data_IF_794947697888
#
_entry.id   IF_794947697888
#
_cell.length_a   1.000
_cell.length_b   1.000
_cell.length_c   1.000
_cell.angle_alpha   90.00
_cell.angle_beta   90.00
_cell.angle_gamma   90.00
#
_symmetry.space_group_name_H-M   'P 1'
#
loop_
_entity.id
_entity.type
_entity.pdbx_description
1 polymer ?
#
# COMPACT_ATOMS: atom_id res chain seq x y z
N UNK A 1 9.77 -20.41 -5.46
CA UNK A 1 8.39 -21.07 -5.46
C UNK A 1 7.83 -20.70 -3.90
N UNK A 2 7.89 -20.51 -3.17
CA UNK A 2 7.08 -19.87 -2.23
C UNK A 2 6.86 -18.68 -2.24
N UNK A 3 7.76 -17.57 -2.57
CA UNK A 3 7.05 -16.26 -2.72
C UNK A 3 6.20 -16.04 -3.42
N UNK A 4 6.44 -16.58 -4.85
CA UNK A 4 5.60 -16.47 -5.63
C UNK A 4 3.85 -17.14 -5.40
N UNK A 5 4.19 -17.99 -4.64
CA UNK A 5 2.77 -18.53 -4.24
C UNK A 5 2.27 -17.90 -3.64
N UNK A 6 2.68 -17.33 -2.30
CA UNK A 6 2.37 -16.18 -1.40
C UNK A 6 1.91 -15.01 -2.28
N UNK A 7 2.40 -14.40 -2.99
CA UNK A 7 1.98 -13.26 -4.00
C UNK A 7 0.65 -13.19 -4.89
N UNK A 8 0.39 -14.65 -5.03
CA UNK A 8 -0.34 -15.17 -5.95
C UNK A 8 -1.67 -15.16 -5.14
N UNK A 9 -1.61 -15.36 -3.88
CA UNK A 9 -2.77 -15.96 -2.58
C UNK A 9 -3.13 -14.40 -2.23
N UNK A 10 -2.28 -13.48 -2.37
CA UNK A 10 -2.44 -11.83 -2.02
C UNK A 10 -3.47 -11.36 -3.12
N UNK A 11 -2.71 -11.63 -4.27
CA UNK A 11 -3.62 -11.40 -5.91
C UNK A 11 -4.79 -11.84 -5.77
N UNK A 12 -5.41 -12.99 -4.85
CA UNK A 12 -6.68 -13.73 -5.15
C UNK A 12 -7.52 -12.58 -3.62
N UNK A 13 -6.53 -12.35 -2.69
CA UNK A 13 -7.58 -11.96 -1.63
C UNK A 13 -7.45 -10.55 -1.93
N UNK A 14 -6.91 -9.57 -2.23
CA UNK A 14 -7.36 -8.11 -2.93
C UNK A 14 -8.26 -8.23 -4.33
N UNK A 15 -8.12 -9.03 -5.48
CA UNK A 15 -8.77 -9.75 -6.68
C UNK A 15 -10.09 -9.53 -6.20
N UNK A 16 -10.18 -10.75 -5.06
CA UNK A 16 -11.83 -10.84 -4.54
C UNK A 16 -12.21 -9.38 -4.47
N UNK A 17 -11.87 -8.67 -3.18
CA UNK A 17 -12.08 -7.43 -2.67
C UNK A 17 -12.47 -6.30 -3.62
N UNK A 18 -12.07 -6.16 -5.15
CA UNK A 18 -11.82 -5.48 -5.77
C UNK A 18 -13.05 -5.82 -6.76
N UNK A 19 -13.67 -6.92 -6.60
CA UNK A 19 -14.79 -7.72 -7.78
C UNK A 19 -16.17 -7.03 -6.72
N UNK A 20 -15.87 -7.41 -5.59
CA UNK A 20 -16.71 -6.81 -4.56
C UNK A 20 -16.89 -5.25 -4.88
N UNK A 21 -16.24 -4.54 -4.88
CA UNK A 21 -16.37 -3.13 -4.47
C UNK A 21 -17.12 -2.60 -6.20
N UNK A 22 -16.65 -3.60 -6.62
CA UNK A 22 -16.94 -2.98 -8.85
C UNK A 22 -18.27 -3.67 -8.50
N UNK A 23 -19.25 -4.68 -8.03
CA UNK A 23 -20.43 -5.24 -7.76
C UNK A 23 -21.34 -4.12 -6.92
N UNK A 24 -20.81 -3.51 -5.44
CA UNK A 24 -21.46 -1.98 -4.72
C UNK A 24 -21.52 -1.23 -5.50
N UNK A 25 -20.14 -0.63 -6.43
CA UNK A 25 -20.17 0.53 -7.03
C UNK A 25 -21.37 0.68 -8.09
N UNK A 26 -21.29 -0.32 -8.59
CA UNK A 26 -22.43 -0.70 -10.08
C UNK A 26 -23.99 -0.48 -9.52
N UNK A 27 -23.79 -1.45 -8.16
CA UNK A 27 -25.52 -1.53 -7.32
C UNK A 27 -26.05 0.24 -6.65
N UNK A 28 -24.81 1.27 -6.32
CA UNK A 28 -25.33 2.13 -5.53
C UNK A 28 -24.43 3.03 -6.08
N UNK A 29 -24.62 3.52 -7.33
CA UNK A 29 -23.51 4.54 -8.09
C UNK A 29 -23.74 6.16 -7.33
N UNK A 30 -24.64 6.61 -7.26
CA UNK A 30 -24.70 7.85 -6.34
C UNK A 30 -24.08 7.57 -5.19
N UNK A 31 -23.95 6.96 -3.82
CA UNK A 31 -23.80 6.82 -2.45
C UNK A 31 -21.92 6.93 -2.78
N UNK A 32 -21.67 6.09 -3.74
CA UNK A 32 -20.28 5.56 -4.02
C UNK A 32 -19.72 6.73 -4.78
N UNK A 33 -20.52 8.15 -5.94
CA UNK A 33 -19.91 8.85 -6.58
C UNK A 33 -19.56 10.20 -4.98
N UNK A 34 -20.37 10.14 -4.53
CA UNK A 34 -20.94 10.99 -2.92
C UNK A 34 -20.02 10.71 -1.93
N UNK A 35 -19.69 9.52 -1.60
CA UNK A 35 -18.46 9.15 -0.79
C UNK A 35 -17.17 9.21 -1.41
N UNK A 36 -17.00 8.92 -2.56
CA UNK A 36 -15.81 9.48 -3.34
C UNK A 36 -15.08 10.79 -3.31
N UNK A 37 -16.02 11.69 -3.34
CA UNK A 37 -15.95 12.88 -2.87
C UNK A 37 -15.32 13.28 -1.52
N UNK A 38 -15.85 12.89 -0.79
CA UNK A 38 -15.11 12.79 0.63
C UNK A 38 -13.91 12.61 1.06
N UNK A 39 -13.06 11.80 -0.13
CA UNK A 39 -11.55 11.48 -0.07
C UNK A 39 -11.23 12.79 -0.61
N UNK A 40 -9.77 13.33 -0.21
CA UNK A 40 -9.11 14.59 -1.28
C UNK A 40 -8.52 13.92 -2.18
N UNK A 41 -8.14 13.78 -3.40
CA UNK A 41 -7.67 13.24 -4.83
C UNK A 41 -6.17 13.61 -4.57
N UNK A 42 -5.52 14.71 -4.01
CA UNK A 42 -4.65 15.27 -4.38
C UNK A 42 -3.29 14.38 -3.12
N UNK A 43 -4.08 14.43 -2.11
CA UNK A 43 -3.68 13.49 -0.80
C UNK A 43 -3.02 12.28 -1.02
N UNK A 44 -4.11 11.77 -2.24
CA UNK A 44 -4.09 10.57 -2.70
C UNK A 44 -3.24 10.11 -3.89
N UNK A 45 -3.16 11.19 -4.75
CA UNK A 45 -2.11 10.94 -5.69
C UNK A 45 -0.69 11.52 -5.59
N UNK A 46 -0.26 12.15 -4.20
CA UNK A 46 0.96 12.46 -3.28
C UNK A 46 0.98 11.02 -2.99
N UNK A 47 0.73 10.26 -1.88
CA UNK A 47 0.81 8.93 -1.71
C UNK A 47 0.79 8.01 -2.57
N UNK A 48 0.57 7.89 -4.26
CA UNK A 48 0.93 7.01 -5.03
C UNK A 48 2.13 7.87 -5.74
N UNK A 49 2.56 8.86 -5.60
CA UNK A 49 3.77 9.09 -6.28
C UNK A 49 5.03 8.89 -5.07
N UNK A 50 4.81 9.06 -3.81
CA UNK A 50 5.49 8.17 -2.95
C UNK A 50 6.01 7.15 -2.70
N UNK A 51 4.78 6.08 -3.09
CA UNK A 51 4.79 4.69 -3.13
C UNK A 51 5.56 4.23 -4.77
N UNK A 52 4.83 4.64 -5.59
CA UNK A 52 5.85 4.19 -7.11
C UNK A 52 7.74 5.11 -6.67
N UNK A 53 7.83 6.26 -6.26
CA UNK A 53 9.30 6.49 -5.89
C UNK A 53 9.67 5.30 -4.73
N UNK A 54 9.35 5.03 -4.09
CA UNK A 54 9.74 4.09 -2.80
C UNK A 54 10.14 2.84 -3.52
N UNK A 55 9.31 1.62 -4.73
CA UNK A 55 9.22 0.99 -5.56
C UNK A 55 10.18 1.10 -6.28
N UNK A 56 10.91 2.46 -6.89
CA UNK A 56 11.63 2.70 -8.03
C UNK A 56 13.17 2.42 -7.05
N UNK A 57 13.08 3.05 -5.87
CA UNK A 57 14.40 2.88 -4.75
C UNK A 57 14.37 1.55 -4.76
N UNK A 58 13.46 0.90 -4.48
CA UNK A 58 13.96 -0.84 -4.12
C UNK A 58 14.58 -2.12 -5.36
N UNK A 59 13.91 -1.27 -6.14
CA UNK A 59 14.61 -1.83 -7.56
C UNK A 59 16.09 -1.32 -7.79
N UNK A 60 15.85 -0.51 -7.59
CA UNK A 60 17.79 0.20 -7.92
C UNK A 60 18.39 -0.47 -6.76
N UNK A 61 17.88 -0.39 -5.49
CA UNK A 61 18.54 -1.25 -4.64
C UNK A 61 19.14 -2.64 -4.80
N UNK A 62 18.71 -3.44 -5.27
CA UNK A 62 18.60 -4.82 -5.92
C UNK A 62 20.04 -4.83 -7.38
N UNK A 63 19.84 -3.33 -8.32
CA UNK A 63 20.58 -3.64 -9.25
C UNK A 63 21.95 -2.99 -9.02
N UNK A 64 21.98 -1.90 -7.28
CA UNK A 64 23.32 -1.50 -6.95
C UNK A 64 24.14 -2.95 -6.21
N UNK A 65 23.16 -3.65 -5.65
CA UNK A 65 23.90 -4.93 -4.94
C UNK A 65 24.19 -5.89 -5.98
N UNK A 66 23.79 -6.09 -7.34
CA UNK A 66 24.22 -6.53 -8.01
C UNK A 66 26.08 -6.09 -9.08
N UNK A 67 25.79 -4.91 -8.39
CA UNK A 67 27.08 -4.60 -9.37
C UNK A 67 28.27 -3.89 -7.95
N UNK A 68 27.91 -4.71 -6.92
CA UNK A 68 28.76 -4.81 -5.57
C UNK A 68 28.87 -3.30 -5.19
N UNK A 69 27.47 -2.35 -5.55
CA UNK A 69 27.82 -1.17 -4.87
C UNK A 69 26.97 -1.49 -3.52
N UNK A 70 27.48 -1.80 -2.48
CA UNK A 70 26.99 -2.26 -0.94
C UNK A 70 26.42 -0.84 -0.46
N UNK A 71 27.13 0.18 -0.32
CA UNK A 71 26.79 1.82 0.54
C UNK A 71 25.31 2.19 -0.40
N UNK A 72 26.00 2.22 -1.75
CA UNK A 72 24.59 2.41 -3.00
C UNK A 72 23.19 1.83 -2.49
N UNK A 73 23.01 0.63 -1.87
CA UNK A 73 22.40 -0.91 -1.80
C UNK A 73 21.45 -0.05 -0.51
N UNK A 74 22.39 0.36 0.47
CA UNK A 74 21.93 0.48 1.56
C UNK A 74 21.60 2.08 1.97
N UNK A 75 22.01 2.80 1.22
CA UNK A 75 21.11 3.89 1.01
C UNK A 75 19.90 4.38 0.22
N UNK A 76 19.28 3.48 -0.83
CA UNK A 76 18.35 3.11 -1.55
C UNK A 76 17.77 2.01 -0.66
N UNK A 77 17.81 1.62 0.01
CA UNK A 77 16.72 0.60 1.08
C UNK A 77 16.10 1.93 2.06
N UNK A 78 17.11 2.92 2.37
CA UNK A 78 16.86 3.55 3.68
C UNK A 78 15.82 5.04 2.96
N UNK A 79 15.65 4.88 1.68
CA UNK A 79 15.03 5.68 1.28
C UNK A 79 13.88 5.21 1.08
N UNK A 80 13.64 3.97 0.48
CA UNK A 80 12.78 2.79 0.52
C UNK A 80 11.37 2.87 1.59
N UNK A 81 12.07 3.23 2.64
CA UNK A 81 12.09 2.63 4.68
C UNK A 81 11.47 4.27 4.56
N UNK A 82 11.67 5.42 4.61
CA UNK A 82 11.65 7.10 4.42
C UNK A 82 10.27 6.81 3.90
N UNK A 83 10.17 7.05 2.55
CA UNK A 83 9.33 6.98 1.56
C UNK A 83 8.00 6.32 2.09
N UNK A 84 7.95 5.18 2.57
CA UNK A 84 6.70 4.18 2.95
C UNK A 84 6.36 5.02 4.35
N UNK A 85 7.05 4.74 5.00
CA UNK A 85 6.88 6.01 6.50
C UNK A 85 6.32 7.16 6.08
N UNK A 86 6.41 8.14 5.54
CA UNK A 86 5.77 8.86 4.73
C UNK A 86 4.24 8.75 4.66
N UNK A 87 4.15 7.78 3.52
CA UNK A 87 2.56 7.25 3.22
C UNK A 87 1.77 6.74 3.96
N UNK A 88 2.63 6.11 5.44
CA UNK A 88 1.71 5.55 6.84
C UNK A 88 1.53 6.84 7.31
N UNK A 89 2.11 7.69 7.49
CA UNK A 89 1.76 8.71 8.66
C UNK A 89 0.89 9.71 7.41
N UNK A 90 1.00 9.97 6.32
CA UNK A 90 -0.75 10.66 5.78
C UNK A 90 -1.21 9.94 5.69
N UNK A 91 -1.60 8.71 5.98
CA UNK A 91 -2.85 7.71 5.38
C UNK A 91 -3.42 7.47 7.31
N UNK A 92 -2.12 7.62 8.27
CA UNK A 92 -2.17 8.50 9.88
C UNK A 92 -3.14 9.27 9.68
N UNK A 93 -3.05 10.72 9.30
CA UNK A 93 -3.84 11.83 9.28
C UNK A 93 -4.95 11.82 8.66
N UNK A 94 -5.09 11.29 7.38
CA UNK A 94 -6.71 10.98 6.42
C UNK A 94 -7.63 10.42 7.55
N UNK A 95 -6.98 8.96 7.99
CA UNK A 95 -8.06 8.27 8.74
C UNK A 95 -8.28 9.22 10.03
N UNK A 96 -7.65 9.75 10.53
CA UNK A 96 -7.73 10.54 11.69
C UNK A 96 -8.38 11.57 11.73
N UNK A 97 -8.47 12.03 10.58
CA UNK A 97 -9.56 13.44 10.03
C UNK A 97 -11.22 12.68 9.84
N UNK A 98 -10.96 10.95 9.43
CA UNK A 98 -12.56 11.07 9.12
C UNK A 98 -12.98 10.17 10.53
N UNK A 99 -12.47 9.84 11.50
CA UNK A 99 -12.36 9.66 12.58
C UNK A 99 -12.95 10.84 13.63
N UNK A 100 -12.41 11.79 13.61
CA UNK A 100 -12.85 13.51 13.98
C UNK A 100 -14.17 13.53 13.29
N UNK A 101 -14.41 13.61 12.18
CA UNK A 101 -15.92 13.90 11.29
C UNK A 101 -16.96 12.69 12.27
N UNK A 102 -16.72 11.47 12.80
CA UNK A 102 -17.30 10.69 13.55
C UNK A 102 -17.68 9.23 12.06
N UNK A 103 -16.72 9.24 11.04
CA UNK A 103 -17.00 8.14 10.15
C UNK A 103 -16.15 7.09 10.11
N UNK A 104 -15.90 6.21 10.85
CA UNK A 104 -15.35 5.00 11.51
C UNK A 104 -15.91 3.77 11.96
N UNK A 105 -15.44 2.72 11.29
CA UNK A 105 -16.50 1.48 11.58
C UNK A 105 -17.35 0.87 12.37
N UNK A 106 -18.37 1.05 12.68
CA UNK A 106 -19.66 0.67 13.79
C UNK A 106 -19.70 2.45 14.38
N UNK A 107 -19.47 3.64 13.47
CA UNK A 107 -19.94 4.85 14.51
C UNK A 107 -21.19 4.65 14.44
N UNK A 108 -22.09 5.69 14.85
CA UNK A 108 -23.55 6.13 14.48
C UNK A 108 -23.71 6.69 13.69
N UNK A 109 -22.88 8.03 13.38
CA UNK A 109 -22.52 9.02 12.71
C UNK A 109 -22.57 8.32 10.95
N UNK A 110 -21.95 6.94 10.46
CA UNK A 110 -21.50 6.23 9.70
C UNK A 110 -23.00 5.49 9.17
N UNK A 111 -23.71 4.44 10.53
CA UNK A 111 -24.33 3.91 10.63
C UNK A 111 -25.90 4.85 10.43
N UNK A 112 -26.27 5.94 10.62
CA UNK A 112 -26.99 6.65 10.07
C UNK A 112 -27.28 7.13 8.38
N UNK A 113 -26.03 6.74 7.39
CA UNK A 113 -25.76 7.17 6.43
C UNK A 113 -26.42 6.06 5.25
N UNK A 114 -27.08 6.32 4.39
CA UNK A 114 -27.46 5.32 3.36
C UNK A 114 -26.46 4.16 2.84
N UNK A 115 -27.07 3.14 2.72
CA UNK A 115 -26.40 1.97 2.69
C UNK A 115 -25.06 1.73 1.96
N UNK A 116 -24.97 2.29 0.78
CA UNK A 116 -24.23 2.65 -0.24
C UNK A 116 -22.77 3.30 0.37
N UNK A 117 -23.28 4.28 1.36
CA UNK A 117 -21.85 4.64 1.82
C UNK A 117 -21.38 4.15 2.86
N UNK A 118 -22.35 3.58 3.79
CA UNK A 118 -21.98 2.48 4.98
C UNK A 118 -21.07 1.42 4.27
N UNK A 119 -21.42 0.81 2.98
CA UNK A 119 -20.59 -0.11 2.46
C UNK A 119 -19.70 0.16 1.88
N UNK A 120 -19.25 1.59 1.34
CA UNK A 120 -18.47 2.35 0.38
C UNK A 120 -17.02 2.74 1.80
N UNK A 121 -17.36 3.13 2.92
CA UNK A 121 -16.50 3.52 3.81
C UNK A 121 -15.76 1.99 4.72
N UNK A 122 -16.88 1.21 4.72
CA UNK A 122 -16.47 -0.09 4.65
C UNK A 122 -15.29 -0.39 4.27
N UNK A 123 -15.67 -1.04 2.62
CA UNK A 123 -15.11 -1.80 2.10
C UNK A 123 -13.68 -0.56 1.99
N UNK A 124 -13.45 0.98 1.77
CA UNK A 124 -12.13 1.45 2.02
C UNK A 124 -11.30 1.25 3.39
N UNK A 125 -12.09 1.07 4.31
CA UNK A 125 -11.16 0.64 5.72
C UNK A 125 -10.48 -0.60 5.42
N UNK A 126 -11.30 -1.41 5.42
CA UNK A 126 -11.14 -3.08 5.12
C UNK A 126 -9.87 -2.86 3.82
N UNK A 127 -9.68 -2.61 2.93
CA UNK A 127 -8.69 -2.56 1.90
C UNK A 127 -7.84 -1.83 1.73
N UNK A 128 -8.20 -0.49 2.43
CA UNK A 128 -6.72 0.72 2.62
C UNK A 128 -5.95 -0.42 3.91
N UNK A 129 -6.70 -0.81 5.32
CA UNK A 129 -6.00 -1.08 6.12
C UNK A 129 -5.64 -2.29 6.11
N UNK A 130 -5.95 -3.49 5.30
CA UNK A 130 -5.10 -4.73 5.07
C UNK A 130 -4.06 -4.36 4.21
N UNK A 131 -3.99 -3.32 3.34
CA UNK A 131 -2.92 -3.03 2.31
C UNK A 131 -2.09 -2.26 3.54
N UNK A 132 -2.38 -1.33 4.23
CA UNK A 132 -1.44 -0.91 5.34
C UNK A 132 -0.70 -1.62 6.22
N UNK A 133 -1.31 -2.30 7.02
CA UNK A 133 -0.71 -3.78 7.34
C UNK A 133 0.42 -3.65 6.50
N UNK A 134 0.26 -4.76 5.13
CA UNK A 134 1.30 -5.35 4.38
C UNK A 134 2.22 -4.11 4.34
N UNK A 135 2.04 -2.85 4.03
CA UNK A 135 3.02 -2.04 4.11
C UNK A 135 3.75 -1.72 5.40
N UNK A 136 3.73 -1.93 6.56
CA UNK A 136 4.20 -2.12 7.50
C UNK A 136 5.39 -3.19 7.49
N UNK A 137 4.61 -4.45 7.05
CA UNK A 137 4.68 -5.90 6.90
C UNK A 137 6.33 -5.38 6.10
N UNK A 138 6.21 -4.78 5.18
CA UNK A 138 6.95 -4.53 3.83
C UNK A 138 8.42 -3.98 4.75
N UNK A 139 8.07 -2.81 5.40
CA UNK A 139 8.85 -2.02 5.97
C UNK A 139 9.74 -2.75 7.02
N UNK A 140 9.34 -3.17 7.74
CA UNK A 140 10.21 -3.89 8.59
C UNK A 140 10.65 -5.11 8.32
N UNK A 141 10.61 -6.02 7.40
CA UNK A 141 11.10 -7.32 6.01
C UNK A 141 12.54 -6.50 5.13
N UNK A 142 12.16 -4.91 4.61
CA UNK A 142 13.31 -3.90 4.25
C UNK A 142 14.16 -3.45 5.43
N UNK A 143 13.96 -3.51 6.33
CA UNK A 143 14.77 -3.10 7.53
C UNK A 143 15.12 -3.76 8.00
N UNK A 144 15.33 -5.42 8.31
CA UNK A 144 16.30 -6.56 8.17
C UNK A 144 17.06 -6.78 7.17
N UNK A 145 16.19 -7.00 5.65
CA UNK A 145 17.50 -6.84 4.63
C UNK A 145 18.35 -5.48 4.46
N UNK A 146 18.11 -4.41 5.03
CA UNK A 146 18.60 -3.35 5.44
C UNK A 146 20.43 -3.52 5.78
N UNK A 147 19.47 -4.50 7.11
CA UNK A 147 20.70 -4.88 8.43
C UNK A 147 21.82 -5.71 7.97
N UNK A 148 21.29 -6.72 7.26
CA UNK A 148 21.67 -7.87 6.46
C UNK A 148 22.80 -7.51 5.72
N UNK A 149 22.27 -6.71 4.50
CA UNK A 149 23.09 -5.73 3.67
C UNK A 149 24.29 -5.27 4.31
N UNK A 150 24.19 -4.23 5.50
CA UNK A 150 24.86 -3.47 6.01
C UNK A 150 26.31 -4.77 6.91
N UNK A 151 25.80 -5.54 7.21
CA UNK A 151 26.58 -6.93 7.67
C UNK A 151 27.64 -7.34 6.74
N UNK A 152 27.21 -7.75 5.77
CA UNK A 152 27.66 -8.42 4.45
C UNK A 152 27.48 -9.41 4.33
N UNK A 153 26.18 -9.76 4.77
CA UNK A 153 25.61 -11.58 4.77
C UNK A 153 24.76 -11.24 3.19
N UNK A 154 24.07 -10.16 2.49
CA UNK A 154 23.71 -10.05 1.45
C UNK A 154 25.07 -9.44 0.35
N UNK A 155 25.80 -10.27 -0.43
CA UNK A 155 26.15 -10.52 -1.71
C UNK A 155 26.37 -10.04 -2.70
N UNK A 156 26.65 -10.25 -3.82
CA UNK A 156 25.98 -10.05 -5.10
C UNK A 156 25.69 -11.09 -5.68
N UNK A 157 26.57 -12.73 -4.64
CA UNK A 157 26.57 -14.29 -5.03
C UNK A 157 24.71 -14.36 -4.22
N UNK A 158 24.54 -13.29 -3.73
CA UNK A 158 23.25 -14.01 -2.63
C UNK A 158 21.99 -13.05 -2.70
N UNK A 159 22.16 -12.27 -3.73
CA UNK A 159 20.62 -11.19 -3.64
C UNK A 159 19.71 -11.36 -3.77
N UNK A 160 19.14 -12.92 -3.81
CA UNK A 160 18.00 -13.93 -4.12
C UNK A 160 17.25 -13.56 -2.96
N UNK A 161 17.79 -13.22 -1.46
CA UNK A 161 17.01 -12.98 -0.57
C UNK A 161 16.92 -11.66 -0.26
N UNK A 162 17.05 -10.55 -1.11
CA UNK A 162 16.91 -8.97 -0.90
C UNK A 162 16.08 -9.10 -2.24
N UNK A 163 15.91 -9.63 -3.61
CA UNK A 163 15.00 -9.84 -4.32
C UNK A 163 13.48 -10.30 -4.26
N UNK A 164 13.84 -11.23 -3.21
CA UNK A 164 12.15 -11.88 -2.73
C UNK A 164 11.43 -10.62 -1.85
N UNK A 165 12.13 -9.91 -0.97
CA UNK A 165 11.58 -8.55 -0.18
C UNK A 165 11.06 -7.93 -1.10
N UNK A 166 12.04 -7.63 -2.48
CA UNK A 166 11.73 -6.49 -3.39
C UNK A 166 10.05 -6.88 -4.12
N UNK A 167 10.19 -8.36 -4.73
CA UNK A 167 8.73 -8.71 -5.28
C UNK A 167 8.21 -8.26 -4.23
N UNK A 168 7.85 -8.77 -3.07
CA UNK A 168 6.81 -8.48 -2.08
C UNK A 168 6.22 -6.43 -2.03
N UNK A 169 7.76 -6.51 -2.20
CA UNK A 169 7.31 -4.65 -1.90
C UNK A 169 6.66 -4.07 -2.95
N UNK A 170 7.13 -4.64 -4.49
CA UNK A 170 6.44 -4.33 -5.64
C UNK A 170 5.01 -4.70 -5.67
N UNK A 171 5.00 -5.74 -5.46
CA UNK A 171 3.08 -6.44 -5.06
C UNK A 171 2.50 -5.08 -4.10
N UNK A 172 3.06 -4.86 -3.08
CA UNK A 172 2.08 -4.05 -2.29
C UNK A 172 1.54 -2.66 -2.97
N UNK A 173 3.20 -2.03 -3.75
CA UNK A 173 3.02 -1.05 -4.41
C UNK A 173 2.06 -1.10 -5.58
N UNK A 174 1.64 -2.00 -6.47
CA UNK A 174 0.64 -2.57 -7.42
C UNK A 174 -0.36 -3.00 -6.88
N UNK A 175 -0.84 -3.36 -5.57
CA UNK A 175 -2.09 -2.88 -5.10
C UNK A 175 -2.60 -1.81 -4.99
N UNK A 176 -1.89 -0.90 -4.26
CA UNK A 176 -1.88 0.46 -4.12
C UNK A 176 -2.28 1.69 -5.40
N UNK A 177 -1.66 0.89 -6.65
CA UNK A 177 -2.18 1.45 -8.20
C UNK A 177 -3.25 1.62 -8.12
N UNK A 178 -4.03 0.16 -8.35
CA UNK A 178 -5.51 -0.04 -8.08
C UNK A 178 -5.74 0.62 -7.05
N UNK A 179 -6.10 0.43 -6.32
CA UNK A 179 -6.83 1.27 -4.64
C UNK A 179 -6.80 3.21 -5.05
N UNK A 180 -5.54 3.11 -5.64
CA UNK A 180 -5.91 4.53 -5.75
C UNK A 180 -6.99 5.53 -6.58
N UNK A 181 -7.22 4.57 -7.66
CA UNK A 181 -7.71 5.22 -8.84
C UNK A 181 -9.39 4.99 -8.54
N UNK A 182 -9.81 3.67 -7.91
CA UNK A 182 -10.63 3.29 -7.99
C UNK A 182 -11.55 3.96 -6.49
N UNK A 183 -10.40 4.49 -5.65
CA UNK A 183 -11.56 5.35 -4.30
C UNK A 183 -11.27 6.56 -4.71
N UNK A 184 -10.13 6.83 -5.32
CA UNK A 184 -9.80 8.68 -5.39
C UNK A 184 -10.52 9.21 -6.90
N UNK A 185 -9.83 8.48 -7.66
CA UNK A 185 -10.19 8.94 -8.94
C UNK A 185 -11.64 9.07 -9.31
N UNK A 186 -12.34 7.79 -9.31
CA UNK A 186 -13.84 7.54 -10.27
C UNK A 186 -14.79 7.65 -8.84
N UNK A 187 -15.09 9.35 -8.97
CA UNK A 187 -15.93 9.68 -8.66
C UNK A 187 -17.27 9.98 -9.21
#
# INVERSE_FOLDING_TARGET
MGMWLFLFTELLLFGGMFILYSIYRFTYPDAFHLAAKELNTIIGAFNTAILLTSSLTMALSIAAIQRNQKSLSIFLQFITIVLALGFMVNKYFEWGAKFSHGIYPGSDVLLSKPAGEIIFFGLYYVMTGLHGIHVIIGIVLIAIMMRFTSKGIIKSDSYVKLETIGLYWHLVDIIWIFLFPLFYLIT
#
